data_IF_220347752931
#
_entry.id   IF_220347752931
#
_cell.length_a   1.000
_cell.length_b   1.000
_cell.length_c   1.000
_cell.angle_alpha   90.00
_cell.angle_beta   90.00
_cell.angle_gamma   90.00
#
_symmetry.space_group_name_H-M   'P 1'
#
loop_
_entity.id
_entity.type
_entity.pdbx_description
1 polymer ?
#
# COMPACT_ATOMS: atom_id res chain seq x y z
N UNK A 1 10.22 -22.54 -9.24
CA UNK A 1 10.77 -21.71 -8.23
C UNK A 1 10.95 -20.47 -9.43
N UNK A 2 10.36 -19.52 -9.24
CA UNK A 2 10.05 -18.07 -10.39
C UNK A 2 11.07 -17.19 -9.34
N UNK A 3 12.30 -17.20 -9.85
CA UNK A 3 12.72 -15.85 -9.58
C UNK A 3 11.88 -14.48 -9.99
N UNK A 4 11.27 -13.70 -8.86
CA UNK A 4 10.43 -12.82 -9.47
C UNK A 4 11.65 -12.12 -9.52
N UNK A 5 11.74 -11.14 -10.70
CA UNK A 5 12.46 -10.36 -11.19
C UNK A 5 12.11 -8.92 -10.29
N UNK A 6 12.99 -8.34 -9.65
CA UNK A 6 12.91 -6.98 -8.43
C UNK A 6 12.36 -6.17 -9.99
N UNK A 7 11.08 -5.98 -9.80
CA UNK A 7 10.29 -4.98 -10.70
C UNK A 7 11.12 -3.58 -10.47
N UNK A 8 10.47 -2.75 -11.33
CA UNK A 8 11.24 -1.83 -11.51
C UNK A 8 11.13 -0.88 -10.39
N UNK A 9 11.97 0.27 -9.57
CA UNK A 9 11.14 1.18 -9.03
C UNK A 9 10.19 2.11 -9.72
N UNK A 10 8.99 2.04 -8.75
CA UNK A 10 7.65 2.76 -9.14
C UNK A 10 8.54 4.38 -9.56
N UNK A 11 7.61 4.76 -10.49
CA UNK A 11 7.58 6.34 -10.26
C UNK A 11 6.21 7.07 -11.49
N UNK A 12 6.27 7.83 -11.52
CA UNK A 12 5.08 8.56 -12.14
C UNK A 12 4.77 8.42 -13.62
N UNK A 13 5.76 7.39 -14.17
CA UNK A 13 5.54 7.21 -15.63
C UNK A 13 5.36 6.26 -15.97
N UNK A 14 5.07 5.17 -14.63
CA UNK A 14 5.44 3.64 -15.09
C UNK A 14 4.57 2.73 -14.08
N UNK A 15 4.16 3.61 -13.14
CA UNK A 15 3.04 2.57 -11.88
C UNK A 15 2.16 3.97 -11.97
N UNK A 16 0.39 3.16 -12.09
CA UNK A 16 -0.63 3.93 -11.58
C UNK A 16 -0.86 3.69 -10.68
N UNK A 17 -1.40 4.43 -9.91
CA UNK A 17 -1.90 4.40 -7.96
C UNK A 17 -2.92 4.35 -7.72
N UNK A 18 -3.64 3.53 -7.09
CA UNK A 18 -4.94 3.70 -6.27
C UNK A 18 -5.05 4.35 -4.59
N UNK A 19 -5.80 4.87 -4.28
CA UNK A 19 -5.45 5.38 -3.35
C UNK A 19 -7.11 5.06 -2.41
N UNK A 20 -7.49 4.37 -1.11
CA UNK A 20 -8.56 3.98 -0.46
C UNK A 20 -8.18 4.65 0.60
N UNK A 21 -9.49 5.54 1.26
CA UNK A 21 -9.54 6.44 2.04
C UNK A 21 -8.65 7.71 2.15
N UNK A 22 -10.15 8.96 1.88
CA UNK A 22 -9.68 10.23 1.82
C UNK A 22 -9.99 11.39 2.83
N UNK A 23 -9.67 10.20 4.20
CA UNK A 23 -9.62 11.02 5.14
C UNK A 23 -8.81 12.49 5.41
N UNK A 24 -8.62 12.76 6.63
CA UNK A 24 -7.97 14.01 7.27
C UNK A 24 -6.45 13.85 6.18
N UNK A 25 -6.16 12.82 7.23
CA UNK A 25 -4.70 12.33 6.53
C UNK A 25 -3.87 11.72 5.13
N UNK A 26 -5.25 10.95 5.21
CA UNK A 26 -4.92 10.25 3.15
C UNK A 26 -4.86 11.41 2.14
N UNK A 27 -6.05 12.23 2.51
CA UNK A 27 -5.97 13.55 1.52
C UNK A 27 -5.09 14.13 1.50
N UNK A 28 -4.02 14.29 2.43
CA UNK A 28 -2.80 14.77 2.11
C UNK A 28 -1.80 14.62 1.55
N UNK A 29 -2.14 13.26 2.16
CA UNK A 29 -0.61 12.01 1.37
C UNK A 29 -1.17 12.08 0.21
N UNK A 30 -1.98 11.71 -0.69
CA UNK A 30 -2.67 11.65 -1.58
C UNK A 30 -2.14 12.94 -2.97
N UNK A 31 -2.36 14.00 -2.04
CA UNK A 31 -2.07 15.35 -2.40
C UNK A 31 -0.81 15.13 -3.22
N UNK A 32 0.21 14.90 -2.30
CA UNK A 32 1.42 14.89 -2.23
C UNK A 32 2.07 14.03 -3.99
N UNK A 33 1.51 13.06 -3.49
CA UNK A 33 1.78 11.75 -4.63
C UNK A 33 1.40 12.86 -5.95
N UNK A 34 -0.02 13.19 -5.74
CA UNK A 34 -0.29 13.92 -7.21
C UNK A 34 0.89 14.95 -7.56
N UNK A 35 0.74 15.94 -6.65
CA UNK A 35 1.44 17.48 -7.05
C UNK A 35 3.45 16.35 -7.49
N UNK A 36 3.53 15.62 -7.08
CA UNK A 36 5.12 14.43 -7.54
C UNK A 36 4.50 13.67 -9.26
N UNK A 37 3.17 14.17 -9.49
CA UNK A 37 3.20 13.81 -11.22
C UNK A 37 2.71 12.08 -11.11
N UNK A 38 2.27 11.95 -10.02
CA UNK A 38 1.39 10.37 -10.06
C UNK A 38 0.32 10.36 -10.37
N UNK A 39 -0.20 9.34 -11.30
CA UNK A 39 -1.22 9.74 -11.77
C UNK A 39 -2.45 8.52 -10.82
N UNK A 40 -3.24 9.52 -9.86
CA UNK A 40 -3.92 8.55 -9.07
C UNK A 40 -5.72 8.47 -9.27
N UNK A 41 -5.86 7.17 -9.03
CA UNK A 41 -7.56 6.88 -8.95
C UNK A 41 -7.76 6.56 -7.44
N UNK A 42 -8.47 7.47 -6.76
CA UNK A 42 -8.98 7.63 -5.69
C UNK A 42 -10.26 6.70 -5.48
N UNK A 43 -10.74 6.46 -3.99
CA UNK A 43 -12.10 5.65 -3.55
C UNK A 43 -12.20 5.65 -2.15
N UNK A 44 -13.51 6.48 -1.90
CA UNK A 44 -13.65 6.95 -0.73
C UNK A 44 -15.37 6.59 -0.53
N UNK A 45 -15.57 6.13 0.87
CA UNK A 45 -16.96 5.53 1.07
C UNK A 45 -17.97 6.68 0.71
N UNK A 46 -17.69 7.49 1.34
CA UNK A 46 -18.14 8.81 1.11
C UNK A 46 -17.74 9.88 0.02
N UNK A 47 -18.27 10.05 -1.03
CA UNK A 47 -17.66 10.74 -1.85
C UNK A 47 -17.40 12.53 -2.14
N UNK A 48 -17.81 12.87 -1.16
CA UNK A 48 -17.88 14.87 -0.53
C UNK A 48 -17.02 14.89 -0.12
N UNK A 49 -15.98 13.44 0.74
CA UNK A 49 -14.54 13.81 1.57
C UNK A 49 -13.27 13.51 0.10
N UNK A 50 -13.77 12.78 -1.08
CA UNK A 50 -12.72 12.91 -2.29
C UNK A 50 -12.95 13.96 -2.78
N UNK A 51 -13.78 14.72 -2.79
CA UNK A 51 -14.06 16.35 -3.52
C UNK A 51 -12.44 16.91 -4.06
N UNK A 52 -11.66 17.76 -3.16
CA UNK A 52 -10.22 18.23 -3.36
C UNK A 52 -9.62 17.80 -4.00
N UNK A 53 -9.19 16.20 -3.83
CA UNK A 53 -8.58 15.46 -5.04
C UNK A 53 -8.77 15.47 -6.25
N UNK A 54 -10.39 15.43 -6.57
CA UNK A 54 -10.86 15.34 -7.91
C UNK A 54 -11.10 16.50 -8.21
N UNK A 55 -10.71 18.19 -7.69
CA UNK A 55 -10.39 19.41 -7.90
C UNK A 55 -9.07 19.12 -8.34
N UNK A 56 -8.35 18.41 -7.95
CA UNK A 56 -6.93 18.09 -8.53
C UNK A 56 -6.48 17.24 -9.33
N UNK A 57 -7.46 16.82 -9.94
CA UNK A 57 -7.50 15.74 -11.27
C UNK A 57 -7.20 14.37 -10.52
N UNK A 58 -7.58 13.96 -9.75
CA UNK A 58 -7.81 12.65 -9.42
C UNK A 58 -8.90 12.26 -10.11
N UNK A 59 -8.50 10.79 -10.15
CA UNK A 59 -9.74 9.62 -10.99
C UNK A 59 -10.63 8.97 -10.10
N UNK A 60 -11.92 9.12 -10.06
CA UNK A 60 -12.56 8.23 -8.92
C UNK A 60 -13.15 7.40 -9.41
N UNK A 61 -13.00 5.84 -8.63
CA UNK A 61 -13.35 4.99 -8.92
C UNK A 61 -14.82 4.25 -8.18
N UNK A 62 -15.29 3.40 -8.79
CA UNK A 62 -16.91 3.24 -7.65
C UNK A 62 -16.72 2.11 -6.76
N UNK A 63 -15.75 1.62 -6.61
CA UNK A 63 -15.59 0.51 -5.71
C UNK A 63 -13.77 0.25 -5.61
N UNK A 64 -13.28 -0.38 -4.08
CA UNK A 64 -11.83 -0.85 -4.36
C UNK A 64 -11.47 -1.70 -5.72
N UNK A 65 -12.75 -2.72 -5.65
CA UNK A 65 -11.90 -3.43 -7.07
C UNK A 65 -11.98 -2.99 -8.14
N UNK A 66 -13.27 -1.83 -8.57
CA UNK A 66 -12.52 -0.89 -9.73
C UNK A 66 -11.12 -0.12 -9.67
N UNK A 67 -11.05 0.40 -8.66
CA UNK A 67 -9.97 1.19 -8.42
C UNK A 67 -8.36 0.10 -8.91
N UNK A 68 -8.31 -1.01 -7.56
CA UNK A 68 -7.37 -1.97 -7.82
C UNK A 68 -6.95 -2.48 -9.37
N UNK A 69 -8.53 -2.92 -10.32
CA UNK A 69 -8.11 -3.30 -11.27
C UNK A 69 -7.26 -2.40 -12.65
N UNK A 70 -7.19 -1.09 -12.35
CA UNK A 70 -6.74 -0.08 -12.62
C UNK A 70 -5.21 0.32 -12.00
N UNK A 71 -4.82 0.11 -11.11
CA UNK A 71 -3.86 0.29 -10.30
C UNK A 71 -2.50 -0.78 -10.60
N UNK A 72 -1.63 -0.29 -9.88
CA UNK A 72 -0.08 -0.63 -9.97
C UNK A 72 -0.01 -1.48 -8.23
N UNK A 73 -0.02 -0.46 -7.62
CA UNK A 73 0.40 -0.35 -6.43
C UNK A 73 -1.04 0.68 -5.85
N UNK A 74 -2.16 -0.22 -4.39
CA UNK A 74 -3.37 0.36 -3.85
C UNK A 74 -2.71 0.49 -2.25
N UNK A 75 -2.75 1.88 -2.05
CA UNK A 75 -2.73 2.48 -0.37
C UNK A 75 -3.92 2.47 0.07
N UNK A 76 -4.23 1.93 1.49
CA UNK A 76 -5.04 2.08 2.73
C UNK A 76 -5.18 3.02 3.42
N UNK A 77 -6.00 3.96 4.17
CA UNK A 77 -5.78 4.80 4.89
C UNK A 77 -6.92 4.83 5.55
N UNK A 78 -7.68 3.87 6.42
CA UNK A 78 -8.81 4.02 6.85
C UNK A 78 -9.28 4.31 8.21
N UNK A 79 -10.03 3.63 9.18
CA UNK A 79 -10.82 4.47 10.38
C UNK A 79 -10.36 3.37 11.17
N UNK A 80 -10.85 2.16 10.71
CA UNK A 80 -10.63 0.43 11.67
C UNK A 80 -10.30 -0.52 11.17
N UNK A 81 -9.80 -1.22 11.40
CA UNK A 81 -9.11 -2.77 10.89
C UNK A 81 -10.72 -3.76 10.67
N UNK A 82 -11.65 -3.42 10.88
CA UNK A 82 -12.43 -4.04 10.23
C UNK A 82 -13.16 -3.00 8.78
N UNK A 83 -12.84 -1.88 8.68
CA UNK A 83 -12.55 -1.02 7.23
C UNK A 83 -11.85 -1.57 6.01
N UNK A 84 -10.65 -2.00 6.44
CA UNK A 84 -9.12 -2.61 6.16
C UNK A 84 -9.81 -3.79 5.41
N UNK A 85 -10.19 -4.82 6.09
CA UNK A 85 -10.50 -5.90 6.10
C UNK A 85 -11.43 -5.47 4.80
N UNK A 86 -12.80 -4.81 5.23
CA UNK A 86 -13.59 -4.71 3.77
C UNK A 86 -13.30 -3.99 2.58
N UNK A 87 -12.37 -3.18 3.24
CA UNK A 87 -11.95 -2.23 1.22
C UNK A 87 -10.87 -3.19 0.95
N UNK A 88 -10.15 -3.98 1.58
CA UNK A 88 -9.16 -4.87 0.95
C UNK A 88 -8.70 -6.51 0.91
N UNK A 89 -9.65 -6.85 1.75
CA UNK A 89 -9.96 -8.40 1.68
C UNK A 89 -11.72 -8.78 0.95
N UNK A 90 -12.32 -8.26 1.15
CA UNK A 90 -13.54 -8.47 0.69
C UNK A 90 -14.24 -9.18 -0.45
N UNK A 91 -14.41 -10.36 -0.99
CA UNK A 91 -14.25 -11.39 -2.06
C UNK A 91 -14.83 -10.53 -3.22
N UNK A 92 -15.77 -10.02 -2.79
CA UNK A 92 -16.84 -9.28 -4.25
C UNK A 92 -16.17 -8.00 -4.98
N UNK A 93 -15.99 -6.99 -4.03
CA UNK A 93 -15.48 -5.31 -3.79
C UNK A 93 -14.37 -4.98 -3.03
N UNK A 94 -13.68 -5.68 -2.62
CA UNK A 94 -12.06 -5.66 -1.97
C UNK A 94 -11.26 -5.53 -2.91
N UNK A 95 -9.87 -4.47 -3.12
CA UNK A 95 -9.37 -4.41 -3.86
C UNK A 95 -8.16 -5.34 -3.89
N UNK A 96 -7.98 -6.31 -3.51
CA UNK A 96 -7.28 -7.21 -3.18
C UNK A 96 -8.05 -8.52 -4.85
N UNK A 97 -8.74 -8.47 -4.87
CA UNK A 97 -9.85 -9.02 -6.19
C UNK A 97 -9.84 -8.42 -7.06
N UNK A 98 -9.49 -6.70 -7.22
CA UNK A 98 -9.48 -6.34 -8.75
C UNK A 98 -7.76 -6.20 -8.69
N UNK A 99 -7.26 -6.57 -8.16
CA UNK A 99 -5.33 -6.10 -8.29
C UNK A 99 -5.23 -7.26 -9.14
N UNK A 100 -4.28 -6.98 -10.15
CA UNK A 100 -3.40 -7.74 -10.95
C UNK A 100 -2.49 -8.49 -10.26
N UNK A 101 -1.68 -9.67 -10.44
CA UNK A 101 -0.51 -10.56 -10.05
C UNK A 101 0.93 -9.69 -10.58
N UNK A 102 1.64 -9.73 -9.08
CA UNK A 102 2.31 -8.86 -9.26
C UNK A 102 1.76 -7.27 -8.44
N UNK A 103 0.60 -7.00 -8.52
CA UNK A 103 0.27 -5.27 -7.85
C UNK A 103 0.51 -5.58 -6.16
N UNK A 104 0.49 -4.53 -5.68
CA UNK A 104 0.93 -4.49 -4.31
C UNK A 104 0.12 -3.71 -3.60
N UNK A 105 -0.41 -4.46 -2.13
CA UNK A 105 -1.45 -3.70 -1.42
C UNK A 105 -0.63 -3.01 0.16
N UNK A 106 -0.72 -1.80 0.10
CA UNK A 106 0.53 -1.09 0.88
C UNK A 106 -0.86 -0.65 1.95
N UNK A 107 -1.18 -1.14 3.16
CA UNK A 107 -1.60 -0.61 4.45
C UNK A 107 -1.40 0.48 5.53
N UNK A 108 -1.84 1.96 5.66
CA UNK A 108 -0.96 2.55 6.61
C UNK A 108 -1.81 2.69 7.59
N UNK A 109 -2.86 2.13 7.62
CA UNK A 109 -3.95 1.91 8.98
C UNK A 109 -3.05 1.40 10.12
N UNK A 110 -3.15 2.36 11.25
CA UNK A 110 -2.58 1.83 11.81
C UNK A 110 -3.75 0.51 12.76
N UNK A 111 -2.76 -0.74 12.66
CA UNK A 111 -3.85 -1.97 12.93
C UNK A 111 -3.13 -2.96 13.54
N UNK A 112 -3.67 -4.06 13.47
CA UNK A 112 -2.95 -5.29 14.20
C UNK A 112 -2.27 -6.16 13.78
N UNK A 113 -1.09 -6.50 14.00
CA UNK A 113 -0.27 -7.36 13.44
C UNK A 113 -0.62 -8.70 12.81
N UNK A 114 -1.72 -9.22 13.29
CA UNK A 114 -2.58 -10.22 12.58
C UNK A 114 -3.21 -9.74 11.25
N UNK A 115 -3.88 -8.86 10.99
CA UNK A 115 -4.54 -8.60 9.78
C UNK A 115 -3.22 -8.11 8.91
N UNK A 116 -2.24 -7.65 9.32
CA UNK A 116 -1.39 -7.49 8.50
C UNK A 116 -1.05 -9.22 7.78
N UNK A 117 -0.79 -9.82 8.45
CA UNK A 117 -0.22 -11.27 8.33
C UNK A 117 -1.60 -11.63 7.25
N UNK A 118 -2.69 -11.68 7.98
CA UNK A 118 -3.94 -12.31 7.05
C UNK A 118 -3.81 -11.47 5.51
N UNK A 119 -3.84 -9.88 5.34
CA UNK A 119 -3.53 -9.49 4.35
C UNK A 119 -2.36 -10.42 3.34
N UNK A 120 -1.47 -10.52 3.86
CA UNK A 120 0.19 -11.08 3.35
C UNK A 120 -0.48 -12.47 2.54
N UNK A 121 -1.09 -13.17 3.63
CA UNK A 121 -1.43 -14.88 2.86
C UNK A 121 -2.21 -14.39 2.01
N UNK A 122 -3.34 -13.58 1.86
CA UNK A 122 -4.27 -13.23 0.83
C UNK A 122 -3.40 -12.82 0.03
N UNK A 123 -2.86 -11.66 -0.18
CA UNK A 123 -2.46 -11.16 -1.44
C UNK A 123 -1.26 -12.50 -2.03
N UNK A 124 -0.80 -13.08 -1.48
CA UNK A 124 0.60 -14.07 -1.92
C UNK A 124 -0.26 -15.29 -2.59
N UNK A 125 -1.84 -15.69 -1.93
CA UNK A 125 -2.39 -17.02 -2.62
C UNK A 125 -2.65 -16.30 -3.67
N UNK A 126 -2.96 -14.96 -4.93
CA UNK A 126 -2.92 -14.41 -5.49
C UNK A 126 -2.02 -13.80 -6.66
N UNK A 127 -1.05 -14.01 -6.36
CA UNK A 127 0.66 -13.90 -6.60
C UNK A 127 0.86 -12.18 -6.31
N UNK A 128 0.17 -11.56 -5.58
CA UNK A 128 0.51 -10.31 -5.00
C UNK A 128 0.99 -9.87 -4.30
N UNK A 129 1.60 -8.66 -3.84
CA UNK A 129 2.12 -8.60 -2.45
C UNK A 129 1.46 -7.84 -1.23
N UNK A 130 1.71 -7.50 -0.30
CA UNK A 130 1.44 -6.53 0.43
C UNK A 130 2.62 -5.95 1.12
N UNK A 131 2.44 -4.53 1.84
CA UNK A 131 3.38 -4.07 3.07
C UNK A 131 2.46 -3.28 4.20
N UNK A 132 2.66 -3.57 5.13
CA UNK A 132 2.18 -3.12 6.23
C UNK A 132 3.00 -1.65 6.51
N UNK A 133 2.51 -0.40 6.45
CA UNK A 133 3.27 0.60 6.66
C UNK A 133 2.43 2.00 7.50
N UNK A 134 1.86 1.43 8.69
CA UNK A 134 1.69 2.45 9.26
C UNK A 134 2.21 3.62 10.09
N UNK A 135 1.40 4.78 10.04
CA UNK A 135 2.33 5.85 9.67
C UNK A 135 1.95 6.92 11.06
N UNK A 136 2.71 7.26 11.68
CA UNK A 136 2.98 8.75 13.09
C UNK A 136 3.30 10.42 12.35
N UNK A 137 2.53 11.18 13.13
CA UNK A 137 3.02 12.47 13.15
C UNK A 137 1.69 13.08 13.31
N UNK A 138 0.65 12.02 12.88
CA UNK A 138 -1.04 12.76 12.88
C UNK A 138 -1.32 13.74 11.64
N UNK A 139 -2.34 14.61 11.21
CA UNK A 139 -2.44 15.72 10.37
C UNK A 139 -1.25 16.64 10.19
N UNK A 140 -0.99 17.00 10.80
CA UNK A 140 0.00 18.09 10.71
C UNK A 140 1.16 17.53 10.01
N UNK A 141 1.79 16.33 9.99
CA UNK A 141 2.94 15.36 9.91
C UNK A 141 2.29 15.92 8.01
N UNK A 142 1.11 14.90 7.91
CA UNK A 142 0.89 14.54 6.63
C UNK A 142 0.59 16.05 5.69
N UNK A 143 0.40 17.09 6.26
CA UNK A 143 -0.15 18.16 5.38
C UNK A 143 1.47 18.50 5.00
N UNK A 144 2.38 18.43 6.14
CA UNK A 144 3.83 18.90 5.69
C UNK A 144 4.71 18.19 5.12
N UNK A 145 4.25 16.85 4.71
CA UNK A 145 4.97 15.63 4.24
C UNK A 145 6.29 15.35 5.53
N UNK A 146 6.24 15.39 6.87
CA UNK A 146 6.83 15.01 7.73
C UNK A 146 6.43 13.68 8.69
N UNK A 147 5.36 13.01 7.82
CA UNK A 147 5.65 11.41 8.40
C UNK A 147 6.59 11.03 8.79
N UNK A 148 6.44 9.72 9.88
CA UNK A 148 7.23 8.35 10.03
C UNK A 148 6.53 7.50 9.45
N UNK A 149 6.60 6.19 9.07
CA UNK A 149 6.12 5.42 7.92
C UNK A 149 6.82 4.23 8.49
N UNK A 150 6.46 3.20 8.72
CA UNK A 150 6.99 1.76 9.65
C UNK A 150 6.31 0.64 8.59
N UNK A 151 7.10 0.51 7.37
CA UNK A 151 7.12 -0.36 6.51
C UNK A 151 7.70 -2.06 6.55
N UNK A 152 6.94 -2.97 6.71
CA UNK A 152 6.86 -4.09 6.92
C UNK A 152 6.26 -4.73 5.82
N UNK A 153 7.45 -5.84 5.21
CA UNK A 153 6.93 -6.43 3.68
C UNK A 153 8.30 -7.64 3.21
N UNK A 154 7.88 -7.62 2.19
CA UNK A 154 8.98 -8.39 1.61
C UNK A 154 9.84 -7.24 1.29
N UNK A 155 11.28 -7.07 1.31
CA UNK A 155 12.26 -6.51 1.10
C UNK A 155 11.99 -6.08 0.21
N UNK A 156 12.20 -6.90 -1.02
CA UNK A 156 12.26 -6.41 -2.02
C UNK A 156 11.50 -5.46 -2.92
N UNK A 157 10.02 -5.83 -2.25
CA UNK A 157 8.74 -4.92 -2.14
C UNK A 157 9.38 -3.61 -1.77
N UNK A 158 9.48 -3.45 -0.13
CA UNK A 158 9.54 -2.54 0.31
C UNK A 158 10.43 -1.61 -0.75
N UNK A 159 11.88 -2.34 -0.65
CA UNK A 159 12.89 -1.54 -2.23
C UNK A 159 11.92 -1.04 -3.31
N UNK A 160 11.47 -1.45 -3.83
CA UNK A 160 10.30 -1.26 -5.08
C UNK A 160 9.71 0.20 -4.62
N UNK A 161 8.82 0.34 -3.56
CA UNK A 161 8.11 1.58 -3.18
C UNK A 161 8.82 2.49 -2.62
N UNK A 162 10.52 2.32 -1.93
CA UNK A 162 10.90 3.66 -1.76
C UNK A 162 10.52 4.69 -2.31
N UNK A 163 10.88 5.17 -3.38
CA UNK A 163 10.67 6.58 -4.31
C UNK A 163 9.13 7.31 -3.48
N UNK A 164 8.52 6.69 -2.78
CA UNK A 164 7.15 7.12 -2.42
C UNK A 164 7.00 7.85 -1.41
N UNK A 165 7.82 7.07 -0.35
CA UNK A 165 7.88 7.52 1.28
C UNK A 165 8.39 9.10 1.32
N UNK A 166 9.29 9.66 0.53
CA UNK A 166 10.12 10.46 0.58
C UNK A 166 9.21 12.48 0.31
N UNK A 167 7.80 11.54 -0.20
CA UNK A 167 7.29 12.56 -1.11
C UNK A 167 6.39 13.02 0.22
N UNK A 168 6.39 11.82 0.94
CA UNK A 168 5.53 12.47 2.61
C UNK A 168 5.50 12.25 3.82
N UNK A 169 6.54 11.41 3.94
CA UNK A 169 7.75 11.82 5.02
C UNK A 169 9.29 11.79 5.23
N UNK A 170 9.58 12.34 6.65
CA UNK A 170 10.81 13.01 6.92
C UNK A 170 11.76 11.96 7.26
N UNK A 171 11.39 10.76 7.56
CA UNK A 171 12.60 10.17 7.98
C UNK A 171 11.71 8.33 7.38
N UNK A 172 12.46 7.49 6.65
CA UNK A 172 12.31 6.35 6.16
C UNK A 172 12.61 5.64 6.79
N UNK A 173 11.68 4.63 7.20
CA UNK A 173 11.95 3.17 8.23
C UNK A 173 12.94 2.10 7.86
N UNK A 174 13.16 1.20 8.38
CA UNK A 174 13.73 -0.06 7.92
C UNK A 174 12.79 -1.27 9.31
N UNK A 175 12.20 -1.88 8.73
CA UNK A 175 11.98 -3.30 9.43
C UNK A 175 12.28 -4.69 7.88
N UNK A 176 13.52 -5.38 8.44
CA UNK A 176 13.76 -6.37 7.87
C UNK A 176 12.85 -7.72 8.53
N UNK A 177 11.69 -8.20 8.08
CA UNK A 177 11.39 -9.63 8.81
C UNK A 177 12.62 -10.52 7.95
N UNK A 178 13.30 -11.22 9.25
CA UNK A 178 14.08 -12.16 8.69
C UNK A 178 13.07 -13.53 8.64
N UNK A 179 13.54 -14.08 7.13
CA UNK A 179 12.78 -15.34 6.79
C UNK A 179 13.53 -16.10 7.53
N UNK A 180 12.77 -16.81 8.79
CA UNK A 180 13.40 -18.38 9.45
C UNK A 180 14.01 -19.17 9.12
N UNK A 181 15.51 -19.12 9.26
CA UNK A 181 16.49 -20.15 9.01
C UNK A 181 16.45 -21.17 9.36
N UNK A 182 15.25 -21.90 8.44
CA UNK A 182 15.41 -23.73 8.69
C UNK A 182 16.83 -23.87 8.35
N UNK A 183 17.86 -24.29 9.00
CA UNK A 183 18.76 -24.54 8.82
C UNK A 183 19.02 -26.28 8.31
N UNK A 184 19.75 -25.77 7.00
CA UNK A 184 20.10 -27.01 6.20
C UNK A 184 20.86 -27.84 7.18
N UNK A 185 20.62 -29.28 7.86
CA UNK A 185 21.31 -29.96 8.57
C UNK A 185 22.46 -30.59 7.23
N UNK A 186 23.43 -30.45 6.95
CA UNK A 186 24.41 -30.66 6.21
C UNK A 186 24.16 -32.71 7.10
N UNK A 187 24.16 -33.61 6.07
CA UNK A 187 24.48 -34.50 5.89
C UNK A 187 26.04 -34.68 6.78
N UNK A 188 26.24 -35.69 8.29
CA UNK A 188 27.27 -36.11 8.11
C UNK A 188 26.89 -37.59 8.15
N UNK A 189 27.58 -37.97 6.99
CA UNK A 189 28.07 -39.71 6.43
C UNK A 189 29.49 -39.64 7.64
N UNK A 190 29.33 -40.61 8.51
CA UNK A 190 30.58 -41.69 9.43
C UNK A 190 30.07 -42.54 9.94
#
# INVERSE_FOLDING_TARGET
MATAAVAEPVSPSNTRVGWIGTGVMGRSMCAHLMKAGYTVTIFNRTISKAQPLLDMGAHHASSPLALASQSDVVFSIVGFPSDVRSVLLDPSSGALSGLRPGGVLVDMTTSDPSLAAEIASSAASRGCFSVDAPVSGGDRGAKNATLAIFAGGDESVVRRLNPYFPIWARLTTWVALEKGNTRSSRTKSS
#
